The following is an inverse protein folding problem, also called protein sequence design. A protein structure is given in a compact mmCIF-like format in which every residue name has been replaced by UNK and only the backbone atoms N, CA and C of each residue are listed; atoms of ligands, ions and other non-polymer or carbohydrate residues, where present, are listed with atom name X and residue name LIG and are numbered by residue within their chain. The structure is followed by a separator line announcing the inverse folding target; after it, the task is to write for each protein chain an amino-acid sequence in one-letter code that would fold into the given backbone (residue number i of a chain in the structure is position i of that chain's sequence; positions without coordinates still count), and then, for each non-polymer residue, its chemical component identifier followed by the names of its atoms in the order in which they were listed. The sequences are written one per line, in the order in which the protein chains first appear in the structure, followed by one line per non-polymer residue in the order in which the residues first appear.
data_IF_442297940814
#
_entry.id   IF_442297940814
#
_cell.length_a   1.000
_cell.length_b   1.000
_cell.length_c   1.000
_cell.angle_alpha   90.00
_cell.angle_beta   90.00
_cell.angle_gamma   90.00
#
_symmetry.space_group_name_H-M   'P 1'
#
loop_
_entity.id
_entity.type
_entity.pdbx_description
1 polymer ?
#
# COMPACT_ATOMS: atom_id res chain seq x y z
N UNK A 1 12.11 -29.63 -9.13
CA UNK A 1 11.96 -28.29 -8.88
C UNK A 1 12.14 -27.55 -7.69
N UNK A 2 12.88 -26.57 -7.40
CA UNK A 2 13.19 -26.17 -6.29
C UNK A 2 11.67 -25.26 -5.42
N UNK A 3 11.16 -25.47 -4.88
CA UNK A 3 10.24 -24.42 -4.24
C UNK A 3 10.38 -23.40 -3.00
N UNK A 4 11.79 -23.68 -2.61
CA UNK A 4 12.67 -22.65 -1.92
C UNK A 4 12.63 -21.53 -2.23
N UNK A 5 12.99 -20.39 -1.66
CA UNK A 5 13.60 -19.24 -1.90
C UNK A 5 14.94 -18.78 -2.08
N UNK A 6 15.41 -18.23 -2.70
CA UNK A 6 16.87 -18.10 -2.89
C UNK A 6 17.46 -17.24 -1.92
N UNK A 7 18.68 -17.79 -1.53
CA UNK A 7 19.52 -17.19 -0.46
C UNK A 7 19.42 -15.74 -0.43
N UNK A 8 19.17 -14.92 -1.55
CA UNK A 8 18.95 -13.45 -1.48
C UNK A 8 17.81 -12.80 -1.49
N UNK A 9 16.71 -13.90 -1.63
CA UNK A 9 15.26 -13.52 -1.00
C UNK A 9 15.37 -13.65 0.41
N UNK A 10 15.94 -14.92 0.82
CA UNK A 10 15.75 -15.06 2.56
C UNK A 10 16.74 -13.90 3.32
N UNK A 11 17.85 -13.67 2.71
CA UNK A 11 18.47 -12.38 3.43
C UNK A 11 17.61 -11.07 3.13
N UNK A 12 16.76 -10.37 2.22
CA UNK A 12 16.35 -9.62 2.33
C UNK A 12 14.88 -9.54 3.36
N UNK A 13 14.27 -10.64 3.67
CA UNK A 13 14.00 -11.12 4.41
C UNK A 13 14.11 -10.99 5.82
N UNK A 14 15.16 -11.58 6.09
CA UNK A 14 15.49 -11.81 7.09
C UNK A 14 16.28 -10.14 7.88
N UNK A 15 16.76 -9.39 6.55
CA UNK A 15 16.69 -8.38 7.12
C UNK A 15 15.82 -6.76 7.24
N UNK A 16 14.59 -7.45 6.99
CA UNK A 16 13.52 -6.68 6.66
C UNK A 16 13.13 -6.98 8.27
N UNK A 17 12.70 -8.24 9.01
CA UNK A 17 12.64 -8.60 10.10
C UNK A 17 13.48 -8.35 11.22
N UNK A 18 14.30 -8.06 11.22
CA UNK A 18 15.50 -7.64 11.95
C UNK A 18 15.19 -6.23 12.01
N UNK A 19 15.40 -5.33 11.43
CA UNK A 19 14.72 -4.11 11.16
C UNK A 19 13.59 -3.91 12.00
N UNK A 20 12.28 -4.44 11.57
CA UNK A 20 11.07 -4.37 11.87
C UNK A 20 11.02 -4.76 13.88
N UNK A 21 11.68 -5.71 13.91
CA UNK A 21 11.73 -6.57 15.14
C UNK A 21 12.50 -5.18 16.45
N UNK A 22 13.19 -4.60 15.68
CA UNK A 22 14.15 -3.84 16.91
C UNK A 22 13.36 -2.45 16.18
N UNK A 23 12.74 -1.89 15.42
CA UNK A 23 11.88 -0.48 14.80
C UNK A 23 10.76 -0.20 15.27
N UNK A 24 9.99 -1.35 15.21
CA UNK A 24 8.64 -1.05 14.53
C UNK A 24 8.03 -2.27 16.07
N UNK A 25 8.16 -1.76 17.59
CA UNK A 25 7.46 -2.47 18.56
C UNK A 25 6.49 -1.65 18.89
N UNK A 26 5.81 -1.93 19.85
CA UNK A 26 4.28 -1.60 20.71
C UNK A 26 4.42 -0.02 20.54
N UNK A 27 5.34 0.71 20.74
CA UNK A 27 5.42 1.90 20.92
C UNK A 27 5.00 2.66 19.77
N UNK A 28 5.73 2.81 18.84
CA UNK A 28 4.79 3.02 17.25
C UNK A 28 3.83 2.55 16.93
N UNK A 29 3.46 1.27 16.79
CA UNK A 29 2.37 1.32 16.99
C UNK A 29 0.92 2.15 17.89
N UNK A 30 1.26 2.29 18.98
CA UNK A 30 0.48 3.23 19.90
C UNK A 30 0.12 4.27 19.42
N UNK A 31 1.70 5.25 18.73
CA UNK A 31 1.42 6.62 18.31
C UNK A 31 0.70 6.45 17.02
N UNK A 32 0.20 6.02 16.25
CA UNK A 32 -1.14 5.95 15.16
C UNK A 32 -1.95 5.48 15.85
N UNK A 33 -2.16 4.55 16.82
CA UNK A 33 -3.44 4.08 17.29
C UNK A 33 -3.90 5.21 18.13
N UNK A 34 -3.43 5.85 19.07
CA UNK A 34 -3.46 7.15 19.70
C UNK A 34 -3.98 8.22 18.66
N UNK A 35 -3.34 8.46 17.51
CA UNK A 35 -3.31 9.51 16.47
C UNK A 35 -2.52 10.30 16.64
N UNK A 36 -1.13 9.90 17.21
CA UNK A 36 -0.50 11.12 17.80
C UNK A 36 -0.05 11.42 16.50
N UNK A 37 0.67 10.36 15.53
CA UNK A 37 0.92 10.40 14.25
C UNK A 37 0.07 9.59 13.17
N UNK A 38 0.32 10.24 11.65
CA UNK A 38 -0.38 9.86 10.59
C UNK A 38 0.10 8.05 10.26
N UNK A 39 1.26 7.98 10.15
CA UNK A 39 2.00 6.44 10.59
C UNK A 39 3.10 6.48 10.92
N UNK A 40 4.19 5.74 11.24
CA UNK A 40 5.05 4.96 11.79
C UNK A 40 5.75 5.79 11.09
N UNK A 41 6.72 7.48 11.29
CA UNK A 41 7.31 7.62 10.42
C UNK A 41 8.81 7.08 10.07
N UNK A 42 9.47 7.37 11.47
CA UNK A 42 11.01 6.77 11.57
C UNK A 42 10.44 5.04 11.20
N UNK A 43 9.42 4.47 11.18
CA UNK A 43 9.98 3.08 10.79
C UNK A 43 9.54 2.96 9.24
N UNK A 44 9.19 3.95 8.68
CA UNK A 44 8.83 4.26 7.29
C UNK A 44 10.42 4.40 6.66
N UNK A 45 10.55 5.67 7.27
CA UNK A 45 12.11 6.02 7.12
C UNK A 45 13.01 4.98 6.79
N UNK A 46 13.22 3.76 8.06
CA UNK A 46 14.47 3.09 7.85
C UNK A 46 14.15 1.98 7.14
N UNK A 47 12.65 1.50 6.50
CA UNK A 47 12.77 0.78 5.18
C UNK A 47 12.76 1.37 4.08
N UNK A 48 12.70 3.03 3.80
CA UNK A 48 13.16 3.17 2.55
C UNK A 48 14.52 3.53 2.74
N UNK A 49 15.49 3.74 3.54
CA UNK A 49 17.12 3.66 4.07
C UNK A 49 17.34 2.16 3.71
N UNK A 50 16.76 1.06 3.20
CA UNK A 50 17.08 -0.12 3.10
C UNK A 50 16.44 -0.90 1.89
N UNK A 51 15.98 0.32 1.13
CA UNK A 51 15.33 0.48 -0.36
C UNK A 51 13.72 -0.92 -0.50
N UNK A 52 13.69 -0.83 1.04
CA UNK A 52 12.23 -1.84 0.49
C UNK A 52 11.19 -1.28 0.03
N UNK A 53 10.79 0.00 -0.23
CA UNK A 53 9.71 0.40 -1.18
C UNK A 53 10.12 -0.05 -2.38
N UNK A 54 11.11 0.34 -3.64
CA UNK A 54 11.69 0.10 -4.36
C UNK A 54 12.08 -1.53 -4.33
N UNK A 55 11.91 -2.65 -3.50
CA UNK A 55 11.98 -3.93 -3.92
C UNK A 55 11.90 -4.24 -5.49
N UNK A 56 10.61 -4.03 -6.02
CA UNK A 56 9.82 -4.87 -7.36
C UNK A 56 10.38 -3.83 -7.85
N UNK A 57 10.73 -2.58 -7.88
CA UNK A 57 11.28 -1.58 -9.06
C UNK A 57 12.21 -1.86 -9.69
N UNK A 58 12.17 -1.89 -11.52
CA UNK A 58 13.56 -1.94 -11.91
C UNK A 58 14.68 -1.04 -11.57
N UNK A 59 15.64 -1.18 -11.53
CA UNK A 59 16.99 -0.52 -11.22
C UNK A 59 16.83 0.61 -12.33
N UNK A 60 16.74 0.67 -13.53
CA UNK A 60 16.63 1.80 -14.28
C UNK A 60 15.78 3.04 -14.21
N UNK A 61 14.74 2.64 -13.21
CA UNK A 61 13.80 3.40 -11.94
C UNK A 61 14.80 3.26 -10.78
N UNK A 62 15.44 3.33 -10.19
CA UNK A 62 16.30 3.63 -9.15
C UNK A 62 15.53 2.32 -7.90
N UNK A 63 14.93 1.49 -8.29
CA UNK A 63 14.77 0.35 -7.84
C UNK A 63 16.07 -0.68 -7.22
N UNK A 64 15.54 -1.61 -6.73
CA UNK A 64 16.43 -3.09 -6.53
C UNK A 64 16.22 -4.05 -7.75
N UNK A 65 15.21 -4.29 -8.20
CA UNK A 65 14.81 -5.25 -9.12
C UNK A 65 14.77 -6.39 -9.16
N UNK A 66 14.54 -6.91 -7.88
CA UNK A 66 14.23 -8.11 -7.24
C UNK A 66 13.52 -8.79 -7.45
N UNK A 67 12.36 -8.08 -7.68
CA UNK A 67 10.96 -9.25 -8.56
C UNK A 67 9.69 -8.52 -7.49
N UNK A 68 8.73 -9.01 -7.71
CA UNK A 68 7.52 -9.33 -7.07
C UNK A 68 7.47 -10.34 -5.92
N UNK A 69 8.49 -11.44 -5.74
CA UNK A 69 8.64 -12.58 -4.73
C UNK A 69 9.29 -12.17 -3.82
N UNK A 70 10.57 -11.43 -3.74
CA UNK A 70 10.66 -10.71 -2.97
C UNK A 70 10.23 -9.62 -2.09
N UNK A 71 9.27 -8.78 -2.58
CA UNK A 71 8.33 -8.14 -2.39
C UNK A 71 7.58 -8.71 -1.51
N UNK A 72 6.73 -10.18 -1.80
CA UNK A 72 6.19 -10.36 -1.12
C UNK A 72 6.44 -11.30 0.11
N UNK A 73 7.89 -11.43 0.47
CA UNK A 73 8.78 -11.44 1.65
C UNK A 73 8.50 -10.58 2.26
N UNK A 74 8.76 -9.26 2.25
CA UNK A 74 8.91 -7.86 2.88
C UNK A 74 7.32 -7.85 3.19
N UNK A 75 6.86 -8.13 2.66
CA UNK A 75 4.97 -7.63 2.91
C UNK A 75 5.16 -8.74 4.14
N UNK A 76 5.42 -10.21 4.26
CA UNK A 76 4.98 -10.96 5.36
C UNK A 76 5.60 -10.58 6.30
N UNK A 77 6.98 -9.99 6.56
CA UNK A 77 7.92 -9.39 7.80
C UNK A 77 6.42 -8.00 8.30
N UNK A 78 6.61 -7.05 6.94
CA UNK A 78 5.32 -6.06 7.87
C UNK A 78 4.25 -6.51 8.17
N UNK A 79 3.74 -7.24 7.66
CA UNK A 79 2.06 -8.19 8.55
C UNK A 79 2.74 -8.23 9.50
N UNK A 80 3.64 -9.28 10.16
CA UNK A 80 4.11 -10.06 10.90
C UNK A 80 4.31 -8.89 12.38
N UNK A 81 4.39 -7.51 12.19
CA UNK A 81 5.03 -6.79 13.05
C UNK A 81 4.18 -5.26 12.89
N UNK A 82 3.29 -5.76 12.69
CA UNK A 82 1.86 -4.79 12.10
C UNK A 82 2.43 -3.43 12.07
N UNK A 83 3.12 -3.58 11.27
CA UNK A 83 4.12 -2.24 10.55
C UNK A 83 3.42 -0.80 9.92
N UNK A 84 2.63 0.21 10.63
CA UNK A 84 1.82 1.09 10.75
C UNK A 84 2.44 2.56 9.63
N UNK A 85 2.56 1.98 8.35
CA UNK A 85 3.34 2.66 7.22
C UNK A 85 2.76 2.62 6.00
N UNK A 86 2.39 3.83 5.23
CA UNK A 86 2.03 3.53 4.26
C UNK A 86 2.66 2.83 2.73
N UNK A 87 2.85 1.63 3.01
CA UNK A 87 3.33 0.72 1.86
C UNK A 87 2.49 -0.40 1.44
N UNK A 88 1.17 -0.52 1.30
CA UNK A 88 0.13 -1.29 1.04
C UNK A 88 -0.25 -0.32 -0.20
N UNK A 89 -0.75 0.87 0.15
CA UNK A 89 -1.18 2.55 -0.42
C UNK A 89 0.17 2.86 -1.74
N UNK A 90 1.03 2.96 -1.25
CA UNK A 90 2.10 3.35 -2.04
C UNK A 90 2.57 2.22 -2.75
N UNK A 91 3.03 1.00 -2.15
CA UNK A 91 3.91 -0.16 -3.08
C UNK A 91 3.06 -0.93 -3.89
N UNK A 92 1.79 -1.54 -3.25
CA UNK A 92 1.49 -2.65 -3.42
C UNK A 92 0.10 -2.14 -5.00
N UNK A 93 -0.49 -0.52 -4.59
CA UNK A 93 -1.43 0.05 -5.69
C UNK A 93 -0.74 0.99 -6.19
N UNK A 94 -0.07 1.60 -5.92
CA UNK A 94 0.35 3.13 -6.79
C UNK A 94 1.38 3.02 -6.97
N UNK A 95 2.40 2.61 -6.73
CA UNK A 95 3.67 1.74 -7.69
C UNK A 95 3.69 0.80 -8.48
N UNK A 96 2.58 -0.03 -8.19
CA UNK A 96 2.16 -1.07 -9.13
C UNK A 96 1.35 -0.62 -10.27
N UNK A 97 0.46 0.19 -10.16
CA UNK A 97 -0.57 0.94 -11.58
C UNK A 97 0.71 2.09 -12.65
N UNK A 98 1.73 2.38 -11.93
CA UNK A 98 2.80 3.27 -12.10
C UNK A 98 3.82 2.52 -13.27
N UNK A 99 4.35 1.18 -12.88
CA UNK A 99 5.11 0.62 -13.38
C UNK A 99 4.23 -0.60 -14.49
N UNK A 100 3.11 -0.63 -14.58
CA UNK A 100 2.24 -1.64 -15.03
C UNK A 100 1.72 -0.73 -16.31
N UNK A 101 1.07 0.54 -15.75
CA UNK A 101 0.64 0.98 -16.91
C UNK A 101 1.09 2.64 -17.34
N UNK A 102 1.82 3.18 -16.65
CA UNK A 102 2.58 4.84 -16.35
C UNK A 102 3.14 4.59 -17.83
N UNK A 103 3.78 6.28 -18.44
CA UNK A 103 4.16 5.95 -20.14
C UNK A 103 5.51 6.07 -19.30
N UNK A 104 6.57 6.56 -20.12
CA UNK A 104 7.91 6.32 -19.86
C UNK A 104 8.38 7.46 -19.09
N UNK A 105 7.76 8.50 -19.51
CA UNK A 105 7.95 9.83 -19.00
C UNK A 105 7.37 9.67 -17.25
N UNK A 106 5.82 9.10 -17.31
CA UNK A 106 5.30 8.70 -15.69
C UNK A 106 6.82 8.47 -14.80
N UNK A 107 6.98 7.20 -15.48
CA UNK A 107 7.99 5.65 -14.56
C UNK A 107 8.84 7.10 -14.61
N UNK A 108 9.79 7.42 -15.39
CA UNK A 108 10.77 8.11 -14.90
C UNK A 108 10.66 9.61 -13.87
N UNK A 109 10.01 10.07 -13.82
CA UNK A 109 9.21 11.23 -13.00
C UNK A 109 9.39 11.00 -11.59
N UNK A 110 8.17 9.31 -11.41
CA UNK A 110 7.47 9.18 -9.79
C UNK A 110 8.22 7.91 -9.51
N UNK A 111 8.89 6.57 -10.12
CA UNK A 111 9.53 5.42 -9.59
C UNK A 111 10.83 5.71 -8.91
N UNK A 112 11.36 6.79 -9.27
CA UNK A 112 12.48 6.40 -8.21
C UNK A 112 12.25 7.38 -7.08
N UNK A 113 11.62 8.23 -6.83
CA UNK A 113 11.08 9.32 -5.51
C UNK A 113 10.17 8.05 -4.71
N UNK A 114 9.48 7.17 -5.17
CA UNK A 114 8.34 6.09 -4.68
C UNK A 114 9.77 5.17 -3.95
N UNK A 115 10.51 4.38 -5.13
CA UNK A 115 11.56 4.12 -4.63
C UNK A 115 12.40 4.02 -3.32
N UNK A 116 12.78 5.37 -3.41
CA UNK A 116 13.36 5.78 -2.39
C UNK A 116 12.41 6.63 -1.25
N UNK A 117 10.98 6.48 -1.39
CA UNK A 117 10.22 6.64 0.10
C UNK A 117 9.98 8.69 -0.04
N UNK A 118 10.25 9.22 -1.04
CA UNK A 118 10.49 10.54 -1.11
C UNK A 118 8.94 10.77 -0.88
N UNK A 119 8.19 10.23 -2.10
CA UNK A 119 6.75 10.65 -2.16
C UNK A 119 5.84 9.01 -2.10
N UNK A 120 4.78 9.49 -1.43
CA UNK A 120 4.03 8.75 -1.44
C UNK A 120 3.13 8.35 -2.34
N UNK A 121 2.69 7.34 -3.01
CA UNK A 121 1.32 7.07 -4.10
C UNK A 121 0.02 6.45 -3.23
N UNK A 122 -1.28 6.79 -3.95
CA UNK A 122 -2.16 5.65 -3.46
C UNK A 122 -3.00 5.65 -5.05
N UNK A 123 -4.16 5.01 -4.66
CA UNK A 123 -4.98 4.48 -5.41
C UNK A 123 -6.30 5.16 -5.32
N UNK A 124 -7.30 5.51 -6.11
CA UNK A 124 -8.46 6.18 -5.86
C UNK A 124 -9.65 5.72 -6.62
N UNK A 125 -10.44 5.00 -6.33
CA UNK A 125 -11.33 4.65 -7.41
C UNK A 125 -12.95 4.24 -6.59
N UNK A 126 -12.74 4.42 -5.05
CA UNK A 126 -14.57 3.82 -4.63
C UNK A 126 -14.90 5.38 -4.42
N UNK A 127 -16.23 5.12 -4.77
CA UNK A 127 -17.41 6.62 -4.92
C UNK A 127 -18.42 6.25 -3.98
N UNK A 128 -18.70 4.90 -3.22
CA UNK A 128 -19.99 4.64 -2.73
C UNK A 128 -19.70 3.38 -2.03
N UNK A 129 -21.12 3.54 -1.20
CA UNK A 129 -20.22 2.44 0.10
C UNK A 129 -20.97 1.50 -0.94
N UNK A 130 -21.45 0.92 -2.26
CA UNK A 130 -21.93 -0.16 -2.90
C UNK A 130 -20.92 -0.51 -3.43
N UNK A 131 -21.15 -2.41 -3.44
CA UNK A 131 -19.54 -2.97 -4.38
C UNK A 131 -19.57 -2.03 -5.78
N UNK A 132 -18.23 -1.97 -5.88
CA UNK A 132 -17.63 -1.13 -6.91
C UNK A 132 -17.68 -1.86 -8.18
N UNK A 133 -18.57 -1.03 -9.62
CA UNK A 133 -18.72 -1.71 -10.56
C UNK A 133 -18.33 -0.64 -11.87
N UNK A 134 -18.12 -1.27 -12.88
CA UNK A 134 -18.13 -0.16 -14.10
C UNK A 134 -19.17 1.54 -13.84
N UNK A 135 -19.95 0.87 -13.64
CA UNK A 135 -21.39 1.83 -13.74
C UNK A 135 -21.23 2.86 -12.41
N UNK A 136 -21.10 2.32 -11.48
CA UNK A 136 -20.60 3.18 -10.41
C UNK A 136 -20.02 4.55 -9.89
N UNK A 137 -19.03 3.99 -10.90
CA UNK A 137 -18.09 5.30 -11.39
C UNK A 137 -18.81 6.83 -11.85
N UNK A 138 -18.91 7.97 -11.27
CA UNK A 138 -19.06 9.23 -12.07
C UNK A 138 -17.92 10.14 -11.84
N UNK A 139 -17.09 10.14 -11.17
CA UNK A 139 -15.53 11.27 -11.48
C UNK A 139 -15.94 11.05 -12.86
N UNK A 140 -15.03 12.27 -13.77
CA UNK A 140 -14.69 12.33 -14.89
C UNK A 140 -14.00 13.28 -15.38
N UNK A 141 -13.04 13.22 -16.05
CA UNK A 141 -12.20 14.39 -17.10
C UNK A 141 -12.62 14.41 -18.08
N UNK A 142 -12.47 15.75 -18.47
CA UNK A 142 -12.88 16.78 -19.36
C UNK A 142 -11.68 17.67 -19.59
N UNK A 143 -11.23 17.17 -21.00
CA UNK A 143 -10.03 18.63 -21.30
C UNK A 143 -9.11 18.02 -20.45
N UNK A 144 -8.71 16.89 -19.87
CA UNK A 144 -7.61 17.16 -19.20
C UNK A 144 -7.59 17.54 -17.38
N UNK A 145 -9.06 18.09 -17.66
CA UNK A 145 -9.08 18.35 -15.71
C UNK A 145 -10.62 16.93 -15.59
N UNK A 146 -9.98 17.05 -13.72
CA UNK A 146 -10.51 15.66 -13.34
C UNK A 146 -11.72 16.45 -12.36
N UNK A 147 -13.12 16.17 -12.40
CA UNK A 147 -14.34 16.57 -11.31
C UNK A 147 -14.53 15.31 -11.08
N UNK A 148 -15.06 15.34 -9.27
CA UNK A 148 -15.70 14.71 -8.63
C UNK A 148 -15.19 14.02 -7.20
N UNK A 149 -15.63 13.52 -6.67
CA UNK A 149 -15.44 12.86 -5.27
C UNK A 149 -14.86 11.49 -5.39
N UNK A 150 -13.92 10.86 -4.48
CA UNK A 150 -13.55 9.70 -4.04
C UNK A 150 -13.45 9.55 -2.70
N UNK A 151 -14.06 8.13 -2.33
CA UNK A 151 -14.19 8.17 -0.77
C UNK A 151 -13.43 6.83 -0.21
N UNK A 152 -12.72 6.87 0.72
CA UNK A 152 -12.21 5.93 1.48
C UNK A 152 -10.70 5.56 0.56
N UNK A 153 -9.98 6.78 0.25
CA UNK A 153 -8.91 6.82 -0.24
C UNK A 153 -7.58 6.26 0.90
N UNK A 154 -7.01 5.34 0.67
CA UNK A 154 -6.03 4.40 1.74
C UNK A 154 -4.86 5.65 1.84
N UNK A 155 -4.17 6.42 2.69
CA UNK A 155 -3.33 7.35 3.27
C UNK A 155 -3.49 8.95 2.57
N UNK A 156 -4.88 8.19 1.47
CA UNK A 156 -4.90 10.34 0.83
C UNK A 156 -4.49 11.35 1.19
N UNK A 157 -4.37 11.04 2.87
CA UNK A 157 -4.38 12.61 3.20
C UNK A 157 -2.72 13.03 3.42
N UNK A 158 -1.96 11.81 3.45
CA UNK A 158 -0.50 11.86 3.11
C UNK A 158 0.29 11.62 1.99
N UNK A 159 -0.63 10.88 1.22
CA UNK A 159 -0.29 10.45 -0.26
C UNK A 159 0.53 11.61 -1.07
N UNK A 160 1.79 11.77 -1.78
CA UNK A 160 1.52 12.61 -2.69
C UNK A 160 1.23 13.27 -3.94
N UNK A 161 0.83 11.94 -4.82
CA UNK A 161 0.16 11.26 -5.99
C UNK A 161 -0.43 10.48 -5.75
N UNK A 162 -2.02 10.53 -6.84
CA UNK A 162 -3.03 9.63 -6.60
C UNK A 162 -3.41 8.73 -7.92
N UNK A 163 -3.04 7.68 -8.21
CA UNK A 163 -3.90 7.10 -9.58
C UNK A 163 -5.45 6.92 -9.17
N UNK A 164 -5.91 7.92 -9.87
CA UNK A 164 -7.73 7.89 -10.13
C UNK A 164 -8.60 7.49 -10.76
N UNK A 165 -9.27 6.31 -10.78
CA UNK A 165 -10.20 5.70 -11.68
C UNK A 165 -11.08 6.49 -11.79
N UNK A 166 -11.02 7.01 -13.59
CA UNK A 166 -12.35 7.68 -13.79
C UNK A 166 -13.33 7.69 -15.16
N UNK A 167 -14.06 8.21 -15.21
CA UNK A 167 -14.53 8.22 -16.98
C UNK A 167 -13.70 9.12 -17.77
N UNK A 168 -13.21 8.97 -18.84
CA UNK A 168 -12.76 9.46 -19.87
C UNK A 168 -13.53 9.50 -21.05
N UNK A 169 -14.84 8.99 -21.39
CA UNK A 169 -15.99 9.54 -21.93
C UNK A 169 -17.29 8.42 -21.14
N UNK A 170 -18.27 8.21 -22.08
CA UNK A 170 -19.79 8.53 -21.57
C UNK A 170 -19.87 6.52 -20.93
N UNK A 171 -19.02 5.67 -22.17
CA UNK A 171 -18.52 4.66 -21.49
C UNK A 171 -17.83 3.94 -21.27
N UNK A 172 -16.51 4.85 -21.23
CA UNK A 172 -15.55 4.30 -21.29
C UNK A 172 -14.64 4.81 -19.64
N UNK A 173 -13.62 3.91 -19.45
CA UNK A 173 -13.22 4.06 -18.04
C UNK A 173 -11.84 4.23 -18.76
N UNK A 174 -10.86 5.27 -17.11
CA UNK A 174 -9.24 5.41 -17.41
C UNK A 174 -8.91 5.47 -16.17
N UNK A 175 -7.53 5.05 -16.16
CA UNK A 175 -6.42 5.29 -14.98
C UNK A 175 -6.13 6.69 -15.16
N UNK A 176 -5.71 7.45 -14.11
CA UNK A 176 -5.48 9.19 -14.24
C UNK A 176 -4.00 8.65 -13.15
N UNK A 177 -3.08 9.71 -13.32
CA UNK A 177 -2.72 10.45 -12.49
C UNK A 177 -2.51 11.78 -12.33
N UNK A 178 -2.88 12.34 -10.66
CA UNK A 178 -3.36 13.44 -10.34
C UNK A 178 -1.91 13.42 -9.16
N UNK A 179 -1.70 14.81 -9.37
CA UNK A 179 -0.89 15.09 -7.98
C UNK A 179 -1.89 15.98 -6.86
N UNK A 180 -1.65 15.39 -5.83
CA UNK A 180 -2.70 15.61 -4.62
C UNK A 180 -1.96 17.04 -3.93
N UNK A 181 -1.17 17.62 -4.31
CA UNK A 181 -0.88 19.06 -3.45
C UNK A 181 -1.12 19.96 -4.25
N UNK A 182 -1.80 19.27 -6.07
CA UNK A 182 -2.58 20.40 -6.41
C UNK A 182 -3.93 21.14 -5.38
N UNK A 183 -3.86 22.69 -5.74
CA UNK A 183 -4.57 23.50 -5.17
C UNK A 183 -5.91 23.54 -5.37
N UNK A 184 -6.09 22.90 -6.12
CA UNK A 184 -7.86 22.63 -7.03
C UNK A 184 -8.12 20.84 -6.33
N UNK A 185 -7.05 20.43 -5.29
CA UNK A 185 -7.30 18.71 -4.32
C UNK A 185 -8.07 19.08 -3.06
N UNK A 186 -9.37 19.03 -3.05
CA UNK A 186 -9.34 18.99 -1.19
C UNK A 186 -9.61 17.53 -0.75
N UNK A 187 -9.21 17.20 0.39
CA UNK A 187 -8.78 16.22 1.53
C UNK A 187 -9.34 16.22 2.54
N UNK A 188 -10.23 15.48 2.96
CA UNK A 188 -10.54 15.21 4.25
C UNK A 188 -10.24 13.63 4.91
N UNK A 189 -9.71 13.86 6.09
CA UNK A 189 -8.87 12.05 6.94
C UNK A 189 -10.81 11.96 7.53
N UNK A 190 -10.93 10.61 7.08
CA UNK A 190 -11.70 9.70 7.28
C UNK A 190 -11.35 8.60 8.20
N UNK A 191 -12.30 8.74 9.74
CA UNK A 191 -12.06 7.44 10.72
C UNK A 191 -12.22 6.28 10.51
N UNK A 192 -11.29 5.62 10.23
CA UNK A 192 -11.37 3.97 9.83
C UNK A 192 -11.76 3.40 11.28
N UNK A 193 -12.55 1.98 11.07
CA UNK A 193 -12.09 0.73 12.53
C UNK A 193 -10.85 0.50 12.80
N UNK A 194 -10.31 0.09 12.01
CA UNK A 194 -8.35 0.47 11.68
C UNK A 194 -7.82 1.70 11.96
N UNK A 195 -8.00 2.62 12.85
CA UNK A 195 -7.08 3.72 12.70
C UNK A 195 -5.52 3.27 12.06
N UNK A 196 -4.74 2.23 12.14
CA UNK A 196 -3.32 2.32 11.94
C UNK A 196 -3.27 1.96 10.37
N UNK A 197 -4.53 2.13 9.33
CA UNK A 197 -4.84 2.20 8.22
C UNK A 197 -5.37 3.95 8.02
N UNK A 198 -5.01 4.70 7.37
CA UNK A 198 -5.50 5.78 7.83
C UNK A 198 -6.15 5.84 5.81
N UNK A 199 -7.52 6.66 6.18
CA UNK A 199 -8.24 6.76 5.15
C UNK A 199 -8.82 8.71 4.66
N UNK A 200 -9.12 8.58 3.48
CA UNK A 200 -9.37 9.96 3.12
C UNK A 200 -10.62 10.28 2.33
N UNK A 201 -11.19 11.04 2.66
CA UNK A 201 -11.99 11.48 1.45
C UNK A 201 -11.28 12.41 0.23
N UNK A 202 -11.66 12.73 -1.08
CA UNK A 202 -10.55 13.82 -2.07
C UNK A 202 -11.66 14.05 -2.76
N UNK A 203 -11.57 15.07 -3.09
CA UNK A 203 -12.71 15.70 -4.27
C UNK A 203 -11.82 16.91 -5.36
N UNK A 204 -12.05 16.66 -6.13
CA UNK A 204 -11.63 17.32 -7.26
C UNK A 204 -12.15 18.19 -8.27
N UNK A 205 -11.45 19.62 -8.12
CA UNK A 205 -12.40 20.63 -8.79
C UNK A 205 -11.61 21.41 -9.95
N UNK A 206 -11.70 20.61 -11.07
CA UNK A 206 -11.04 21.28 -12.21
C UNK A 206 -9.37 20.97 -11.95
N UNK A 207 -9.29 19.51 -11.47
CA UNK A 207 -7.95 18.94 -10.90
C UNK A 207 -7.14 18.64 -12.37
N UNK A 208 -6.09 19.35 -12.52
CA UNK A 208 -5.24 18.85 -13.76
C UNK A 208 -5.17 17.33 -13.33
N UNK A 209 -4.93 16.63 -15.07
CA UNK A 209 -4.68 15.72 -14.60
C UNK A 209 -4.24 14.87 -16.06
N UNK A 210 -3.32 13.75 -16.00
CA UNK A 210 -2.70 13.19 -17.10
C UNK A 210 -3.01 11.70 -17.12
N UNK A 211 -3.49 11.29 -18.11
CA UNK A 211 -3.71 10.06 -18.52
C UNK A 211 -2.65 8.81 -18.07
N UNK A 212 -2.98 7.79 -17.36
CA UNK A 212 -2.20 6.48 -17.04
C UNK A 212 -2.07 5.35 -18.01
N UNK A 213 -0.96 6.04 -19.13
CA UNK A 213 -1.22 5.25 -20.35
C UNK A 213 -2.61 5.30 -20.86
N UNK A 214 -2.74 4.26 -22.28
CA UNK A 214 -3.67 3.78 -22.69
C UNK A 214 -4.32 2.71 -22.56
N UNK A 215 -5.80 2.80 -22.45
CA UNK A 215 -6.09 0.56 -22.26
C UNK A 215 -7.84 1.21 -21.52
N UNK A 216 -8.24 0.38 -21.06
CA UNK A 216 -9.57 0.28 -20.23
C UNK A 216 -9.35 0.07 -18.98
N UNK A 217 -9.42 1.48 -18.42
CA UNK A 217 -9.21 1.61 -16.77
C UNK A 217 -9.76 0.60 -15.77
N UNK A 218 -10.98 -0.04 -16.35
CA UNK A 218 -11.52 -1.24 -15.07
C UNK A 218 -10.40 -2.75 -15.61
N UNK A 219 -10.09 -2.81 -16.57
CA UNK A 219 -9.05 -3.99 -16.52
C UNK A 219 -7.76 -3.70 -16.23
N UNK A 220 -7.46 -2.50 -16.38
CA UNK A 220 -6.75 -1.98 -15.62
C UNK A 220 -6.22 -1.87 -13.95
N UNK A 221 -7.25 -1.97 -13.38
CA UNK A 221 -7.74 -1.91 -12.33
C UNK A 221 -7.73 -3.20 -11.71
N UNK A 222 -8.45 -3.67 -12.80
CA UNK A 222 -8.38 -5.17 -12.22
C UNK A 222 -6.94 -6.38 -11.98
N UNK A 223 -6.30 -6.05 -13.11
CA UNK A 223 -5.17 -6.06 -12.73
C UNK A 223 -4.29 -5.75 -11.66
N UNK A 224 -4.24 -4.36 -10.76
CA UNK A 224 -3.40 -3.69 -9.96
C UNK A 224 -4.04 -4.60 -8.91
N UNK A 225 -5.33 -4.86 -8.76
CA UNK A 225 -5.80 -5.64 -7.51
C UNK A 225 -5.53 -7.39 -7.54
N UNK A 226 -5.25 -7.38 -8.58
CA UNK A 226 -4.80 -9.19 -8.58
C UNK A 226 -3.70 -9.03 -8.20
N UNK A 227 -2.71 -8.17 -8.49
CA UNK A 227 -1.16 -7.93 -7.75
C UNK A 227 -1.19 -7.85 -6.04
N UNK A 228 -2.05 -6.87 -5.96
CA UNK A 228 -1.89 -6.22 -4.97
C UNK A 228 -2.68 -7.16 -3.97
N UNK A 229 -3.62 -8.14 -4.21
CA UNK A 229 -4.06 -9.07 -3.43
C UNK A 229 -2.94 -10.42 -3.25
N UNK A 230 -2.20 -10.57 -4.10
CA UNK A 230 -1.18 -11.32 -3.31
C UNK A 230 0.13 -10.92 -2.54
N UNK A 231 -0.17 -9.39 -2.57
CA UNK A 231 1.01 -8.76 -1.55
C UNK A 231 0.56 -8.63 -0.06
N UNK A 232 -1.19 -8.31 -0.54
CA UNK A 232 -1.79 -8.45 0.50
C UNK A 232 -1.88 -9.80 1.56
N UNK A 233 -2.44 -10.90 0.66
CA UNK A 233 -1.96 -12.21 1.27
C UNK A 233 -0.70 -12.72 2.13
N UNK A 234 0.57 -12.66 1.50
CA UNK A 234 1.85 -12.37 2.48
C UNK A 234 1.56 -11.41 3.79
N UNK A 235 0.96 -10.08 3.66
CA UNK A 235 0.67 -9.59 4.60
C UNK A 235 -0.18 -10.11 5.82
N UNK A 236 -1.30 -10.64 5.13
CA UNK A 236 -2.09 -11.23 6.35
C UNK A 236 -1.28 -12.34 6.90
N UNK A 237 -0.44 -13.32 6.44
CA UNK A 237 0.10 -14.72 6.32
C UNK A 237 1.05 -13.67 7.47
N UNK A 238 1.80 -12.97 7.31
CA UNK A 238 2.58 -12.49 8.42
C UNK A 238 1.50 -12.40 9.83
N UNK A 239 0.84 -11.40 9.68
CA UNK A 239 -0.40 -11.47 10.69
C UNK A 239 -0.47 -12.66 11.67
N UNK A 240 -1.08 -13.65 10.64
CA UNK A 240 -1.47 -15.12 11.32
C UNK A 240 -0.43 -15.73 11.92
N UNK A 241 1.22 -15.71 10.92
CA UNK A 241 1.88 -16.18 12.01
C UNK A 241 2.39 -15.65 13.83
N UNK A 242 2.45 -14.67 13.33
CA UNK A 242 2.37 -13.89 14.80
C UNK A 242 2.13 -14.13 15.66
N UNK A 243 0.34 -14.09 15.40
CA UNK A 243 -1.21 -14.57 16.20
C UNK A 243 -0.50 -15.69 16.70
N UNK A 244 -0.54 -17.01 15.89
CA UNK A 244 0.02 -18.16 16.52
C UNK A 244 1.00 -18.53 17.28
N UNK A 245 2.35 -17.69 16.88
CA UNK A 245 3.24 -17.92 18.14
C UNK A 245 3.29 -17.14 18.78
N UNK A 246 2.09 -16.14 19.31
CA UNK A 246 1.66 -15.26 20.80
C UNK A 246 1.35 -16.80 21.44
N UNK A 247 0.41 -17.33 20.61
CA UNK A 247 -0.89 -18.00 21.25
C UNK A 247 0.02 -19.41 21.69
N UNK A 248 1.00 -19.98 21.34
CA UNK A 248 1.86 -20.96 21.45
C UNK A 248 2.90 -20.65 22.36
N UNK A 249 2.99 -19.66 22.39
CA UNK A 249 3.98 -18.75 23.95
C UNK A 249 3.01 -18.91 25.13
N UNK A 250 1.99 -18.09 25.08
CA UNK A 250 0.94 -17.96 26.23
C UNK A 250 0.38 -19.31 26.62
N UNK A 251 0.27 -20.33 25.55
CA UNK A 251 -0.27 -21.54 26.29
C UNK A 251 0.81 -22.59 26.97
N UNK A 252 2.52 -22.36 26.60
CA UNK A 252 3.44 -22.99 27.01
C UNK A 252 3.81 -22.10 28.45
N UNK A 253 3.29 -20.85 28.93
CA UNK A 253 3.90 -20.03 29.87
C UNK A 253 2.83 -20.11 31.09
N UNK A 254 1.56 -19.96 30.24
CA UNK A 254 0.72 -19.78 31.46
C UNK A 254 0.11 -20.77 32.20
N UNK A 255 0.01 -21.24 33.31
CA UNK A 255 -0.30 -21.86 34.10
C UNK A 255 -1.53 -21.70 34.69
N UNK A 256 -2.57 -22.87 35.09
CA UNK A 256 -3.83 -23.10 35.75
C UNK A 256 -3.51 -25.12 35.85
N UNK A 257 -4.34 -25.29 37.18
CA UNK A 257 -4.33 -26.23 37.73
C UNK A 257 -2.99 -27.07 38.09
N UNK A 258 -2.18 -26.24 37.59
CA UNK A 258 -0.49 -26.76 38.55
C UNK A 258 0.18 -27.05 37.14
N UNK A 259 -0.28 -27.17 36.15
CA UNK A 259 0.78 -27.19 34.77
C UNK A 259 0.09 -26.30 33.59
N UNK A 260 1.18 -25.85 32.49
CA UNK A 260 0.81 -25.15 31.62
C UNK A 260 -0.26 -25.20 30.90
N UNK A 261 -1.11 -24.77 30.73
CA UNK A 261 -2.82 -24.47 29.79
C UNK A 261 -2.32 -25.44 28.31
N UNK A 262 -1.00 -24.99 27.72
CA UNK A 262 -0.89 -26.11 26.51
C UNK A 262 -0.91 -27.47 26.90
N UNK A 263 -0.67 -28.02 27.93
CA UNK A 263 -0.72 -29.42 28.05
C UNK A 263 -2.14 -30.18 28.26
N UNK A 264 -3.16 -29.82 28.38
CA UNK A 264 -4.77 -30.00 28.58
C UNK A 264 -4.93 -30.12 26.88
N UNK A 265 -5.69 -31.08 27.09
CA UNK A 265 -6.23 -31.36 25.51
C UNK A 265 -7.52 -30.72 24.96
#
# INVERSE_FOLDING_TARGET
MNFDFSEDEKMVRDEAARFLRDNCGREALRSVLEGEAPYAKNVWQGLCKMGLPGTAIPEEYGGAGAGHLTLCLVAEQLGKHLAPVPFSSSVYLGTEALMAFGTEAQKQAWLPKLAAGESIATLADIETAQVLTPDSISVSVQSGKLNGKKLIVPDGAIADIAIVLARSGPESLGLFLVNLKDPSVNIENVAAIDPTRNTATVVFDQTPTESLGAGDGWLQLQHIYNRAAVLMAFEQLGGAAAALDMAIAYAKERFAFGRPIGSFQ
#
